data_IF_909798282900
#
_entry.id   IF_909798282900
#
_cell.length_a   1.000
_cell.length_b   1.000
_cell.length_c   1.000
_cell.angle_alpha   90.00
_cell.angle_beta   90.00
_cell.angle_gamma   90.00
#
_symmetry.space_group_name_H-M   'P 1'
#
loop_
_entity.id
_entity.type
_entity.pdbx_description
1 polymer ?
#
# COMPACT_ATOMS: atom_id res chain seq x y z
N UNK A 1 -7.68 -7.69 9.82
CA UNK A 1 -7.21 -6.30 10.12
C UNK A 1 -5.92 -6.72 10.12
N UNK A 2 -4.83 -5.50 9.07
CA UNK A 2 -3.66 -5.20 9.65
C UNK A 2 -3.38 -3.78 10.53
N UNK A 3 -2.78 -3.96 11.02
CA UNK A 3 -1.93 -2.41 11.59
C UNK A 3 -2.13 -1.37 10.72
N UNK A 4 -2.47 -0.17 9.91
CA UNK A 4 -3.04 0.58 9.78
C UNK A 4 -1.60 1.22 10.20
N UNK A 5 -0.08 1.58 9.47
CA UNK A 5 0.80 2.72 10.41
C UNK A 5 0.90 4.06 9.89
N UNK A 6 0.62 5.06 10.21
CA UNK A 6 0.42 6.55 9.08
C UNK A 6 2.09 7.39 9.98
N UNK A 7 2.84 7.53 8.56
CA UNK A 7 3.89 8.21 8.47
C UNK A 7 3.79 9.31 7.64
N UNK A 8 4.00 10.28 8.45
CA UNK A 8 4.19 11.93 7.66
C UNK A 8 5.51 12.33 7.91
N UNK A 9 6.21 12.80 6.64
CA UNK A 9 7.59 13.49 6.31
C UNK A 9 7.15 14.62 5.85
N UNK A 10 7.42 15.94 7.04
CA UNK A 10 7.71 17.45 5.85
C UNK A 10 9.21 17.55 5.89
N UNK A 11 9.02 18.13 4.60
CA UNK A 11 10.66 17.99 3.73
C UNK A 11 11.71 17.09 3.96
N UNK A 12 11.18 15.85 3.60
CA UNK A 12 12.13 15.28 3.68
C UNK A 12 13.42 15.14 3.18
N UNK A 13 14.51 14.79 4.16
CA UNK A 13 15.81 14.06 3.71
C UNK A 13 15.92 12.86 3.19
N UNK A 14 17.15 12.11 2.58
CA UNK A 14 16.85 10.80 2.09
C UNK A 14 17.03 9.96 3.09
N UNK A 15 17.82 9.92 4.49
CA UNK A 15 17.74 9.13 5.49
C UNK A 15 16.06 8.85 5.85
N UNK A 16 15.56 9.95 6.42
CA UNK A 16 14.04 10.04 6.51
C UNK A 16 12.88 8.73 5.43
N UNK A 17 13.96 9.35 4.13
CA UNK A 17 12.51 8.28 3.16
C UNK A 17 12.95 7.13 3.30
N UNK A 18 14.32 6.78 3.69
CA UNK A 18 14.99 5.49 3.68
C UNK A 18 14.28 4.59 5.11
N UNK A 19 14.19 5.60 5.79
CA UNK A 19 13.43 4.71 7.37
C UNK A 19 11.95 4.41 7.32
N UNK A 20 11.26 5.62 6.14
CA UNK A 20 9.48 5.10 6.00
C UNK A 20 9.81 3.95 4.94
N UNK A 21 10.56 4.28 4.09
CA UNK A 21 10.55 2.74 2.82
C UNK A 21 10.72 1.46 3.75
N UNK A 22 11.65 1.26 4.94
CA UNK A 22 11.79 0.25 5.27
C UNK A 22 10.97 -0.19 6.52
N UNK A 23 9.93 0.68 7.08
CA UNK A 23 9.64 0.94 7.88
C UNK A 23 8.19 -0.51 7.55
N UNK A 24 7.82 -0.29 6.10
CA UNK A 24 7.18 -1.49 5.61
C UNK A 24 7.17 -3.01 5.48
N UNK A 25 8.78 -2.80 5.18
CA UNK A 25 9.46 -4.15 5.32
C UNK A 25 9.94 -5.00 6.50
N UNK A 26 9.76 -4.01 7.77
CA UNK A 26 9.78 -4.37 9.68
C UNK A 26 9.24 -4.76 9.90
N UNK A 27 7.75 -4.01 9.63
CA UNK A 27 6.16 -4.42 9.98
C UNK A 27 5.26 -5.45 9.26
N UNK A 28 6.02 -5.39 8.06
CA UNK A 28 4.96 -6.27 7.51
C UNK A 28 3.69 -5.96 6.93
N UNK A 29 2.78 -4.90 7.39
CA UNK A 29 2.11 -4.35 7.17
C UNK A 29 2.10 -3.53 6.42
N UNK A 30 0.61 -3.37 5.57
CA UNK A 30 0.51 -1.77 4.90
C UNK A 30 0.84 -0.50 5.86
N UNK A 31 2.01 0.51 5.50
CA UNK A 31 1.94 1.24 5.72
C UNK A 31 1.44 3.19 4.60
N UNK A 32 0.55 3.93 5.27
CA UNK A 32 0.36 5.20 4.85
C UNK A 32 1.29 5.83 5.22
N UNK A 33 1.66 6.80 3.82
CA UNK A 33 3.03 7.56 3.82
C UNK A 33 2.39 8.64 3.04
N UNK A 34 2.78 9.89 3.59
CA UNK A 34 2.86 11.02 3.49
C UNK A 34 3.68 11.90 3.46
N UNK A 35 4.55 12.53 2.05
CA UNK A 35 5.53 13.36 2.14
C UNK A 35 5.40 14.85 1.58
N UNK A 36 5.58 15.44 2.23
CA UNK A 36 5.49 17.16 1.45
C UNK A 36 6.62 17.40 1.11
N UNK A 37 7.25 17.58 0.21
CA UNK A 37 8.24 18.47 -0.36
C UNK A 37 8.92 19.82 -0.50
N UNK A 38 9.57 20.26 -0.43
CA UNK A 38 10.19 21.35 -0.84
C UNK A 38 10.67 21.51 -2.04
N UNK A 39 9.88 23.08 -2.51
CA UNK A 39 10.39 23.64 -4.28
C UNK A 39 9.28 23.10 -5.12
N UNK A 40 7.93 22.96 -4.23
CA UNK A 40 6.92 22.62 -5.26
C UNK A 40 6.71 20.91 -6.07
N UNK A 41 7.74 20.13 -5.61
CA UNK A 41 7.09 18.75 -5.89
C UNK A 41 5.58 18.39 -5.22
N UNK A 42 5.07 17.56 -6.12
CA UNK A 42 3.69 16.94 -5.92
C UNK A 42 4.08 16.61 -4.22
N UNK A 43 2.71 16.80 -3.51
CA UNK A 43 2.71 15.51 -1.96
C UNK A 43 2.52 14.51 -2.24
N UNK A 44 3.44 13.38 -2.30
CA UNK A 44 3.02 12.16 -2.16
C UNK A 44 2.55 11.51 -1.04
N UNK A 45 1.31 11.32 -1.62
CA UNK A 45 0.46 10.53 -0.16
C UNK A 45 -0.21 8.70 -1.41
N UNK A 46 -0.21 8.24 -0.36
CA UNK A 46 -0.15 6.66 -0.96
C UNK A 46 0.11 5.33 0.37
N UNK A 47 -0.14 4.46 -0.09
CA UNK A 47 0.00 3.06 1.01
C UNK A 47 1.18 2.43 0.38
N UNK A 48 2.48 2.12 0.80
CA UNK A 48 3.77 1.13 0.93
C UNK A 48 2.63 0.03 1.39
N UNK A 49 2.59 -0.99 0.28
CA UNK A 49 2.28 -2.48 0.46
C UNK A 49 2.90 -2.93 0.35
N UNK A 50 3.56 -4.20 2.01
CA UNK A 50 5.01 -5.15 1.76
C UNK A 50 4.55 -5.83 0.30
N UNK A 51 5.44 -6.45 -0.68
CA UNK A 51 5.53 -7.78 -1.54
C UNK A 51 4.56 -8.76 -1.45
N UNK A 52 4.64 -9.31 -0.46
CA UNK A 52 3.63 -10.17 0.05
C UNK A 52 2.68 -10.21 0.45
N UNK A 53 2.19 -9.27 1.00
CA UNK A 53 0.84 -8.51 1.21
C UNK A 53 0.18 -8.49 0.19
N UNK A 54 0.89 -7.42 -0.95
CA UNK A 54 -0.23 -7.32 -2.26
C UNK A 54 -0.50 -8.52 -2.97
N UNK A 55 0.80 -9.57 -3.19
CA UNK A 55 0.60 -10.54 -3.78
C UNK A 55 -0.72 -11.25 -3.18
N UNK A 56 -0.58 -11.23 -2.19
CA UNK A 56 -2.42 -12.13 -1.45
C UNK A 56 -3.20 -11.29 -1.67
N UNK A 57 -3.21 -10.13 -2.01
CA UNK A 57 -4.41 -9.15 -2.27
C UNK A 57 -5.58 -9.42 -3.38
N UNK A 58 -3.99 -9.34 -4.45
CA UNK A 58 -4.21 -9.67 -5.87
C UNK A 58 -4.73 -11.42 -6.22
N UNK A 59 -4.22 -12.30 -5.51
CA UNK A 59 -4.60 -13.54 -5.35
C UNK A 59 -6.06 -13.68 -5.62
N UNK A 60 -6.77 -12.80 -4.11
CA UNK A 60 -8.04 -12.67 -3.85
C UNK A 60 -8.73 -11.74 -4.75
N UNK A 61 -8.28 -10.73 -5.43
CA UNK A 61 -8.68 -9.79 -6.05
C UNK A 61 -8.98 -9.94 -7.70
N UNK A 62 -9.18 -11.06 -8.03
CA UNK A 62 -8.97 -11.16 -9.27
C UNK A 62 -9.30 -10.14 -10.18
N UNK A 63 -10.21 -8.99 -9.90
CA UNK A 63 -10.75 -7.95 -10.98
C UNK A 63 -9.59 -7.12 -11.11
N UNK A 64 -9.16 -6.68 -12.34
CA UNK A 64 -8.01 -5.15 -11.86
C UNK A 64 -8.94 -4.27 -11.23
N UNK A 65 -8.64 -3.39 -10.76
CA UNK A 65 -9.27 -2.11 -10.20
C UNK A 65 -9.02 -1.16 -11.04
N UNK A 66 -10.68 -0.69 -11.60
CA UNK A 66 -10.90 0.50 -12.56
C UNK A 66 -10.53 1.83 -11.87
N UNK A 67 -8.66 2.26 -12.00
CA UNK A 67 -7.97 3.18 -11.62
C UNK A 67 -8.99 4.05 -13.08
N UNK A 68 -9.70 4.76 -11.90
CA UNK A 68 -10.39 6.28 -12.92
C UNK A 68 -9.46 7.10 -14.37
N UNK A 69 -9.69 7.65 -15.00
CA UNK A 69 -9.14 7.45 -15.96
C UNK A 69 -7.52 8.97 -15.59
N UNK A 70 -6.42 8.19 -15.11
CA UNK A 70 -5.81 8.90 -14.38
C UNK A 70 -4.55 9.77 -15.72
N UNK A 71 -5.05 11.11 -15.75
CA UNK A 71 -4.54 11.55 -16.56
C UNK A 71 -3.06 11.61 -16.47
N UNK A 72 -2.64 11.88 -17.53
CA UNK A 72 -1.46 12.26 -17.49
C UNK A 72 -0.12 10.87 -17.94
N UNK A 73 0.04 10.32 -19.15
CA UNK A 73 1.43 8.92 -19.00
C UNK A 73 2.28 9.89 -18.08
N UNK A 74 2.76 8.54 -16.84
CA UNK A 74 3.97 8.75 -16.24
C UNK A 74 4.81 9.29 -16.67
N UNK A 75 5.59 10.31 -16.77
CA UNK A 75 6.95 10.38 -17.52
C UNK A 75 8.09 10.05 -16.95
N UNK A 76 8.84 9.34 -17.96
CA UNK A 76 9.85 8.32 -17.74
C UNK A 76 10.91 9.02 -16.74
N UNK A 77 10.98 8.84 -15.67
CA UNK A 77 11.19 9.65 -14.66
C UNK A 77 13.07 8.26 -14.17
N UNK A 78 14.16 8.71 -14.08
CA UNK A 78 15.55 7.62 -13.84
C UNK A 78 14.55 6.45 -12.52
N UNK A 79 15.16 5.55 -12.12
CA UNK A 79 15.28 5.28 -10.99
C UNK A 79 15.66 5.99 -9.81
N UNK A 80 14.84 6.45 -8.28
CA UNK A 80 15.27 7.72 -7.65
C UNK A 80 15.82 6.44 -6.73
N UNK A 81 17.02 6.67 -6.05
CA UNK A 81 17.36 6.15 -5.05
C UNK A 81 17.84 6.80 -3.71
N UNK A 82 17.47 5.90 -2.60
CA UNK A 82 16.99 6.39 -1.38
C UNK A 82 18.04 5.52 -0.15
N UNK A 83 19.37 5.75 -0.38
CA UNK A 83 19.95 4.69 0.81
C UNK A 83 20.18 3.31 0.02
N UNK A 84 19.87 2.36 0.63
CA UNK A 84 19.57 0.95 0.09
C UNK A 84 18.56 0.72 -1.03
N UNK A 85 17.43 1.60 -0.84
CA UNK A 85 16.45 1.53 -1.59
C UNK A 85 16.12 2.02 -2.95
N UNK A 86 15.46 1.50 -4.27
CA UNK A 86 15.05 1.85 -5.37
C UNK A 86 14.08 1.67 -5.54
N UNK A 87 13.51 3.27 -6.28
CA UNK A 87 11.96 3.76 -6.53
C UNK A 87 11.84 2.90 -8.20
N UNK A 88 11.03 2.32 -8.39
CA UNK A 88 10.67 2.40 -10.00
C UNK A 88 9.13 2.28 -10.23
N UNK A 89 8.80 3.36 -11.09
CA UNK A 89 7.73 4.20 -11.15
C UNK A 89 7.69 3.45 -13.01
N UNK A 90 6.25 2.55 -12.58
CA UNK A 90 5.56 1.50 -13.50
C UNK A 90 4.59 2.05 -14.56
N UNK A 91 4.69 2.66 -16.03
CA UNK A 91 3.74 2.54 -16.77
C UNK A 91 2.36 2.44 -16.88
N UNK A 92 2.51 1.15 -16.65
CA UNK A 92 0.88 0.09 -16.84
C UNK A 92 0.03 0.04 -15.49
N UNK A 93 0.88 0.32 -14.56
CA UNK A 93 -0.12 0.41 -12.83
C UNK A 93 -0.32 1.98 -12.67
N UNK A 94 0.41 2.68 -12.75
CA UNK A 94 0.66 3.91 -11.89
C UNK A 94 1.48 3.68 -10.56
N UNK A 95 1.48 2.40 -10.30
CA UNK A 95 2.39 2.24 -9.05
C UNK A 95 4.03 2.32 -9.33
N UNK A 96 4.59 2.73 -8.14
CA UNK A 96 6.08 2.77 -7.92
C UNK A 96 6.64 1.78 -6.88
N UNK A 97 7.39 0.71 -7.28
CA UNK A 97 7.87 -0.36 -6.93
C UNK A 97 9.11 0.16 -5.68
N UNK A 98 8.87 -0.31 -4.69
CA UNK A 98 10.18 -0.44 -3.90
C UNK A 98 11.24 -1.21 -3.88
N UNK A 99 12.35 -1.54 -4.31
CA UNK A 99 13.26 -2.69 -4.45
C UNK A 99 14.55 -2.37 -3.28
N UNK A 100 14.90 -2.82 -2.98
CA UNK A 100 16.42 -2.72 -1.77
C UNK A 100 16.96 -4.60 -2.27
N UNK A 101 18.73 -4.03 -2.38
CA UNK A 101 19.34 -4.77 -3.17
C UNK A 101 18.88 -5.48 -4.34
N UNK A 102 17.79 -5.21 -5.46
CA UNK A 102 17.82 -5.87 -6.58
C UNK A 102 15.97 -6.57 -6.26
N UNK A 103 15.13 -6.76 -4.76
CA UNK A 103 14.29 -7.14 -4.38
C UNK A 103 12.96 -6.44 -4.38
N UNK A 104 12.18 -6.16 -5.15
CA UNK A 104 11.00 -5.65 -4.35
C UNK A 104 10.06 -5.87 -3.15
N UNK A 105 10.59 -5.20 -2.11
CA UNK A 105 9.90 -4.81 -1.05
C UNK A 105 8.30 -4.73 -0.42
N UNK A 106 8.48 -3.69 -1.38
CA UNK A 106 6.79 -2.79 -1.02
C UNK A 106 6.68 -2.40 -2.72
N UNK A 107 4.90 -2.18 -2.88
CA UNK A 107 4.57 -1.18 -3.38
C UNK A 107 4.23 -0.45 -3.01
N UNK A 108 4.54 1.08 -3.42
CA UNK A 108 3.69 2.32 -3.20
C UNK A 108 2.09 1.93 -4.48
N UNK A 109 1.27 2.14 -3.13
CA UNK A 109 0.07 2.34 -3.79
C UNK A 109 -0.64 3.83 -3.59
N UNK A 110 -1.56 4.02 -4.51
CA UNK A 110 -2.78 5.04 -4.21
C UNK A 110 -3.31 4.79 -3.04
N UNK A 111 -4.31 5.25 -2.36
CA UNK A 111 -4.65 4.69 -0.95
C UNK A 111 -6.19 4.14 -1.30
N UNK A 112 -6.81 4.50 -2.26
CA UNK A 112 -8.31 3.73 -2.73
C UNK A 112 -8.19 2.70 -3.63
N UNK A 113 -7.06 2.70 -3.97
CA UNK A 113 -6.47 0.91 -5.23
C UNK A 113 -6.29 0.10 -3.76
N UNK A 114 -5.03 0.79 -2.87
CA UNK A 114 -5.07 -0.61 -1.85
C UNK A 114 -6.23 -0.78 -0.89
N UNK A 115 -6.66 0.61 -0.52
CA UNK A 115 -8.10 0.11 0.13
C UNK A 115 -9.31 -1.38 -0.73
N UNK A 116 -9.68 -0.74 -1.67
CA UNK A 116 -10.20 -1.37 -2.59
C UNK A 116 -9.90 -2.97 -2.51
N UNK A 117 -8.38 -3.20 -2.69
CA UNK A 117 -8.00 -4.66 -3.19
C UNK A 117 -8.00 -5.11 -1.83
N UNK A 118 -7.45 -4.55 -0.68
CA UNK A 118 -7.67 -5.21 0.60
C UNK A 118 -8.87 -5.86 0.78
N UNK A 119 -10.21 -4.80 0.61
CA UNK A 119 -11.76 -4.91 0.83
C UNK A 119 -11.55 -6.50 0.18
N UNK A 120 -11.73 -6.35 -1.17
CA UNK A 120 -11.88 -7.50 -2.64
C UNK A 120 -11.56 -8.80 -2.05
N UNK A 121 -9.84 -8.57 -1.53
CA UNK A 121 -9.39 -9.91 -1.15
C UNK A 121 -10.23 -10.71 -0.17
N UNK A 122 -10.45 -9.66 1.19
CA UNK A 122 -10.80 -10.26 2.44
C UNK A 122 -12.11 -10.23 2.04
N UNK A 123 -13.11 -9.56 1.55
CA UNK A 123 -14.85 -10.19 0.94
C UNK A 123 -14.54 -11.94 0.16
N UNK A 124 -14.08 -11.91 -1.08
CA UNK A 124 -13.65 -13.08 -1.65
C UNK A 124 -13.53 -14.29 -0.88
N UNK A 125 -12.49 -13.83 -0.01
CA UNK A 125 -11.64 -15.04 1.14
C UNK A 125 -12.64 -15.55 1.68
N UNK A 126 -13.44 -14.72 2.50
CA UNK A 126 -14.96 -15.14 3.02
C UNK A 126 -15.63 -15.92 2.22
N UNK A 127 -15.86 -15.75 1.08
CA UNK A 127 -16.92 -16.52 0.27
C UNK A 127 -17.00 -17.86 -0.17
N UNK A 128 -15.24 -18.43 0.53
CA UNK A 128 -14.76 -19.77 0.61
C UNK A 128 -14.38 -20.44 1.89
N UNK A 129 -15.20 -19.38 2.60
CA UNK A 129 -15.20 -19.74 4.08
C UNK A 129 -16.62 -20.90 4.08
N UNK A 130 -16.60 -21.55 5.20
CA UNK A 130 -17.65 -22.50 5.77
C UNK A 130 -18.87 -21.40 6.33
N UNK A 131 -19.99 -21.50 6.04
CA UNK A 131 -21.12 -20.57 6.64
C UNK A 131 -21.29 -20.50 7.98
N UNK A 132 -20.81 -21.18 9.06
CA UNK A 132 -20.49 -20.96 9.91
C UNK A 132 -19.18 -20.31 10.40
N UNK A 133 -18.16 -20.47 9.30
CA UNK A 133 -17.04 -19.91 10.21
C UNK A 133 -17.19 -18.25 9.02
N UNK A 134 -17.89 -17.93 8.52
CA UNK A 134 -18.14 -16.73 8.07
C UNK A 134 -19.11 -15.86 8.82
N UNK A 135 -20.06 -16.41 9.54
CA UNK A 135 -20.53 -15.28 10.67
C UNK A 135 -20.04 -15.36 11.90
N UNK A 136 -19.32 -16.16 12.09
CA UNK A 136 -18.00 -16.09 13.29
C UNK A 136 -17.00 -15.07 12.92
N UNK A 137 -16.70 -14.63 11.49
CA UNK A 137 -15.53 -13.71 11.45
C UNK A 137 -16.34 -12.66 11.05
N UNK A 138 -18.09 -12.07 10.80
CA UNK A 138 -18.56 -10.94 10.34
C UNK A 138 -18.59 -10.53 12.15
N UNK A 139 -19.16 -11.69 12.75
CA UNK A 139 -18.99 -10.88 14.51
C UNK A 139 -17.75 -10.46 14.76
N UNK A 140 -17.26 -10.59 14.72
CA UNK A 140 -15.77 -10.65 14.94
C UNK A 140 -15.50 -8.83 14.52
N UNK A 141 -15.76 -9.17 13.22
CA UNK A 141 -15.60 -8.02 12.90
C UNK A 141 -16.31 -6.98 13.32
N UNK A 142 -17.91 -7.04 13.56
CA UNK A 142 -18.77 -5.91 13.81
C UNK A 142 -18.36 -5.58 15.50
N UNK A 143 -17.58 -6.58 16.26
CA UNK A 143 -16.80 -6.24 17.40
C UNK A 143 -16.05 -5.54 17.55
N UNK A 144 -14.95 -5.48 16.71
CA UNK A 144 -13.57 -4.21 16.65
C UNK A 144 -14.35 -3.28 15.91
N UNK A 145 -15.23 -2.71 15.00
CA UNK A 145 -15.94 -1.82 14.47
C UNK A 145 -15.92 -0.72 15.91
N UNK A 146 -16.84 -1.77 16.77
CA UNK A 146 -17.34 -1.07 17.89
C UNK A 146 -16.25 -0.61 18.71
N UNK A 147 -15.12 -1.05 18.61
CA UNK A 147 -13.69 -0.72 19.51
C UNK A 147 -12.96 0.36 18.78
N UNK A 148 -13.09 0.54 17.68
CA UNK A 148 -12.23 1.76 17.01
C UNK A 148 -13.12 3.38 17.18
N UNK A 149 -14.17 3.22 17.99
CA UNK A 149 -14.77 4.29 18.09
C UNK A 149 -14.74 5.06 19.86
N UNK A 150 -13.85 4.32 20.22
CA UNK A 150 -13.77 5.37 21.77
C UNK A 150 -12.00 6.19 22.04
#
# INVERSE_FOLDING_TARGET
>A
MGIRIEAEVSYPANDEVERVLGMAETVGEPVTVTFAWEGGRPLLHGVLVPAVTLALWEHWAPTAYAAGDRGEEPELAHPEEFGPFTLFRRRVSGRTAVARDGVVVAELLDPAEAHWLEERARNVRQGFMDPKQKAAFEEFLARQAARGEQ
#
